data_IF_455587987671
#
_entry.id   IF_455587987671
#
_cell.length_a   1.000
_cell.length_b   1.000
_cell.length_c   1.000
_cell.angle_alpha   90.00
_cell.angle_beta   90.00
_cell.angle_gamma   90.00
#
_symmetry.space_group_name_H-M   'P 1'
#
loop_
_entity.id
_entity.type
_entity.pdbx_description
1 polymer ?
#
# COMPACT_ATOMS: atom_id res chain seq x y z
N UNK A 1 -12.06 -13.86 -13.88
CA UNK A 1 -13.07 -13.17 -13.82
C UNK A 1 -12.94 -11.50 -14.67
N UNK A 2 -13.73 -10.85 -15.43
CA UNK A 2 -12.93 -9.94 -16.44
C UNK A 2 -13.43 -8.85 -15.18
N UNK A 3 -13.30 -8.64 -13.83
CA UNK A 3 -13.89 -7.74 -13.26
C UNK A 3 -12.65 -7.45 -11.77
N UNK A 4 -11.64 -8.26 -12.25
CA UNK A 4 -11.00 -8.70 -11.01
C UNK A 4 -9.91 -7.07 -11.09
N UNK A 5 -9.34 -6.92 -11.61
CA UNK A 5 -8.77 -5.89 -11.94
C UNK A 5 -9.24 -4.30 -11.06
N UNK A 6 -10.70 -4.52 -11.41
CA UNK A 6 -11.63 -3.06 -10.48
C UNK A 6 -12.12 -3.41 -9.24
N UNK A 7 -12.21 -4.51 -9.19
CA UNK A 7 -12.45 -4.91 -7.61
C UNK A 7 -11.68 -4.65 -6.89
N UNK A 8 -10.48 -5.05 -7.18
CA UNK A 8 -8.73 -5.06 -6.24
C UNK A 8 -8.24 -3.63 -6.25
N UNK A 9 -8.31 -3.33 -7.40
CA UNK A 9 -8.01 -1.60 -8.51
C UNK A 9 -6.43 -2.07 -8.42
N UNK A 10 -6.51 -3.04 -9.98
CA UNK A 10 -5.03 -3.33 -9.83
C UNK A 10 -4.44 -2.24 -11.05
N UNK A 11 -3.86 -1.40 -10.50
CA UNK A 11 -2.97 -0.68 -11.70
C UNK A 11 -1.53 -0.62 -11.64
N UNK A 12 -1.10 -1.30 -12.46
CA UNK A 12 0.77 -1.47 -12.44
C UNK A 12 1.51 -0.20 -12.75
N UNK A 13 2.21 -0.26 -11.59
CA UNK A 13 3.28 1.35 -11.78
C UNK A 13 4.17 0.48 -12.55
N UNK A 14 4.73 1.71 -14.19
CA UNK A 14 5.65 0.88 -14.65
C UNK A 14 6.95 0.90 -14.19
N UNK A 15 8.10 0.58 -14.37
CA UNK A 15 8.93 0.13 -13.63
C UNK A 15 10.24 1.22 -13.61
N UNK A 16 9.95 1.98 -15.05
CA UNK A 16 10.62 3.39 -15.10
C UNK A 16 9.96 4.71 -13.94
N UNK A 17 8.82 4.53 -13.67
CA UNK A 17 7.92 5.51 -12.84
C UNK A 17 8.60 5.37 -11.48
N UNK A 18 8.39 4.00 -10.93
CA UNK A 18 9.17 3.10 -9.47
C UNK A 18 10.60 3.69 -9.40
N UNK A 19 11.60 3.65 -10.61
CA UNK A 19 12.66 4.39 -10.54
C UNK A 19 12.64 5.94 -10.31
N UNK A 20 11.96 6.67 -10.98
CA UNK A 20 11.94 8.06 -10.69
C UNK A 20 11.55 7.98 -9.19
N UNK A 21 10.34 7.45 -8.72
CA UNK A 21 10.08 8.28 -7.30
C UNK A 21 11.14 7.52 -6.31
N UNK A 22 11.77 6.25 -6.85
CA UNK A 22 13.07 6.03 -5.50
C UNK A 22 14.14 7.17 -5.93
N UNK A 23 14.40 7.43 -7.17
CA UNK A 23 15.54 8.12 -6.99
C UNK A 23 14.97 9.67 -6.69
N UNK A 24 14.21 10.10 -6.40
CA UNK A 24 13.27 11.57 -5.66
C UNK A 24 13.46 11.00 -4.36
N UNK A 25 13.37 9.84 -3.32
CA UNK A 25 13.30 9.46 -2.41
C UNK A 25 14.39 9.81 -1.84
N UNK A 26 15.87 9.10 -3.09
CA UNK A 26 17.07 9.05 -2.01
C UNK A 26 18.26 10.10 -2.22
N UNK A 27 17.06 11.71 -2.94
CA UNK A 27 17.75 12.85 -3.03
C UNK A 27 17.06 13.97 -1.54
N UNK A 28 16.18 13.27 -1.02
CA UNK A 28 15.43 14.26 -0.47
C UNK A 28 15.65 13.44 1.31
N UNK A 29 15.84 12.06 1.21
CA UNK A 29 15.50 11.55 2.19
C UNK A 29 17.19 10.72 2.93
N UNK A 30 17.68 10.82 3.60
CA UNK A 30 18.63 10.13 4.30
C UNK A 30 18.40 8.69 4.69
N UNK A 31 18.34 7.38 3.53
CA UNK A 31 17.76 6.42 4.12
C UNK A 31 19.03 5.42 4.33
N UNK A 32 19.21 4.82 5.27
CA UNK A 32 20.53 3.87 5.40
C UNK A 32 19.77 2.25 4.29
N UNK A 33 20.69 1.28 3.89
CA UNK A 33 20.23 0.49 3.06
C UNK A 33 19.54 -0.81 3.79
N UNK A 34 19.64 -0.47 4.66
CA UNK A 34 19.24 -1.84 6.17
C UNK A 34 17.60 -0.91 6.89
N UNK A 35 17.41 0.00 6.09
CA UNK A 35 15.69 0.73 6.72
C UNK A 35 15.16 -1.09 6.46
N UNK A 36 14.54 -0.81 6.71
CA UNK A 36 12.35 -1.70 6.90
C UNK A 36 11.98 -1.11 5.93
N UNK A 37 11.11 -1.82 4.97
CA UNK A 37 10.66 -1.27 3.94
C UNK A 37 9.37 -1.83 3.59
N UNK A 38 8.26 -1.28 3.80
CA UNK A 38 6.95 -1.67 2.73
C UNK A 38 6.81 -1.39 1.87
N UNK A 39 6.35 -2.34 1.02
CA UNK A 39 4.97 -1.90 -0.43
C UNK A 39 4.01 -2.22 -0.18
N UNK A 40 2.97 -1.99 0.79
CA UNK A 40 1.45 -2.24 1.02
C UNK A 40 0.76 -2.96 -0.03
N UNK A 41 0.78 -3.04 -1.61
CA UNK A 41 0.38 -3.52 -2.87
C UNK A 41 1.29 -3.70 -3.92
N UNK A 42 2.15 -4.45 -3.80
CA UNK A 42 3.32 -4.95 -4.61
C UNK A 42 2.97 -4.83 -6.46
N UNK A 43 1.84 -5.57 -6.54
CA UNK A 43 1.64 -5.99 -7.13
C UNK A 43 2.54 -7.09 -8.33
N UNK A 44 3.10 -6.09 -9.25
CA UNK A 44 4.26 -7.05 -10.35
C UNK A 44 5.55 -6.43 -9.44
N UNK A 45 5.84 -5.93 -8.22
CA UNK A 45 7.03 -5.73 -7.76
C UNK A 45 8.14 -4.84 -7.86
N UNK A 46 7.43 -3.89 -8.78
CA UNK A 46 8.42 -2.66 -9.46
C UNK A 46 9.47 -1.98 -8.83
N UNK A 47 8.23 -1.56 -7.67
CA UNK A 47 9.51 -1.30 -6.42
C UNK A 47 10.28 -1.81 -5.78
N UNK A 48 9.70 -3.16 -5.32
CA UNK A 48 10.66 -4.05 -4.73
C UNK A 48 11.77 -4.22 -5.95
N UNK A 49 11.58 -4.18 -6.83
CA UNK A 49 12.90 -4.87 -8.02
C UNK A 49 13.70 -3.53 -8.12
N UNK A 50 13.24 -2.33 -7.71
CA UNK A 50 14.17 -0.94 -8.13
C UNK A 50 14.90 -0.73 -6.60
N UNK A 51 13.95 -1.06 -5.68
CA UNK A 51 14.91 -1.24 -4.50
C UNK A 51 15.98 -1.95 -4.13
N UNK A 52 15.97 -3.21 -4.88
CA UNK A 52 16.66 -4.19 -4.53
C UNK A 52 17.82 -3.54 -5.53
N UNK A 53 17.52 -3.14 -6.78
CA UNK A 53 19.06 -2.74 -7.59
C UNK A 53 19.74 -1.53 -6.53
N UNK A 54 18.64 -0.74 -6.03
CA UNK A 54 19.41 0.16 -5.18
C UNK A 54 20.14 -0.32 -3.83
N UNK A 55 19.98 -1.74 -3.44
CA UNK A 55 21.56 -1.75 -2.58
C UNK A 55 20.41 -1.94 -1.15
N UNK A 56 18.75 -1.97 -1.43
CA UNK A 56 17.82 -2.26 0.11
C UNK A 56 17.86 -3.68 -0.10
N UNK A 57 17.68 -4.20 1.26
CA UNK A 57 17.57 -5.83 1.72
C UNK A 57 16.72 -5.92 2.54
N UNK A 58 15.99 -4.86 3.29
CA UNK A 58 15.06 -4.93 4.04
C UNK A 58 13.56 -5.07 3.87
N UNK A 59 13.27 -5.64 2.58
CA UNK A 59 11.97 -5.10 2.08
C UNK A 59 10.81 -6.03 2.58
N UNK A 60 9.23 -5.83 2.77
CA UNK A 60 8.41 -6.74 2.84
C UNK A 60 7.51 -5.97 1.79
N UNK A 61 6.38 -7.06 1.44
CA UNK A 61 5.37 -6.41 0.61
C UNK A 61 4.05 -7.34 1.02
N UNK A 62 2.78 -6.76 0.51
CA UNK A 62 1.35 -7.60 0.63
C UNK A 62 1.02 -7.65 -0.80
N UNK A 63 0.75 -8.43 -1.29
CA UNK A 63 0.21 -8.47 -2.69
C UNK A 63 -1.11 -9.65 -2.70
N UNK A 64 -2.53 -9.76 -2.61
CA UNK A 64 -3.76 -10.27 -2.06
C UNK A 64 -3.86 -11.32 -3.42
N UNK A 65 -3.73 -10.81 -4.37
CA UNK A 65 -3.62 -11.57 -5.81
C UNK A 65 -2.63 -12.91 -5.91
N UNK A 66 -3.36 -14.58 -5.61
CA UNK A 66 -2.38 -15.79 -5.65
C UNK A 66 -1.70 -16.13 -7.29
N UNK A 67 -2.04 -14.95 -8.36
CA UNK A 67 -1.50 -14.82 -10.11
C UNK A 67 0.17 -14.01 -10.17
N UNK A 68 -0.02 -13.22 -8.54
CA UNK A 68 1.27 -11.99 -8.97
C UNK A 68 2.07 -12.61 -7.97
N UNK A 69 1.84 -13.43 -7.13
CA UNK A 69 2.84 -14.23 -5.79
C UNK A 69 2.09 -15.26 -5.80
N UNK A 70 3.41 -15.86 -4.77
CA UNK A 70 3.20 -17.47 -4.61
C UNK A 70 2.59 -17.54 -2.98
N UNK A 71 2.70 -16.36 -2.75
CA UNK A 71 2.19 -16.26 -0.89
C UNK A 71 1.51 -14.95 -0.98
N UNK A 72 0.26 -15.68 -0.81
CA UNK A 72 -0.72 -14.14 -0.98
C UNK A 72 -0.73 -13.74 0.31
N UNK A 73 -0.92 -12.06 0.35
CA UNK A 73 -1.14 -11.78 2.09
C UNK A 73 -2.32 -10.14 1.53
N UNK A 74 -3.19 -9.98 2.46
CA UNK A 74 -3.81 -9.04 2.73
C UNK A 74 -3.13 -8.00 3.14
N UNK A 75 -3.28 -6.70 3.12
CA UNK A 75 -2.26 -5.93 3.67
C UNK A 75 -3.03 -5.28 4.78
N UNK A 76 -4.30 -5.70 4.66
CA UNK A 76 -5.41 -5.19 6.14
C UNK A 76 -5.06 -6.29 7.08
N UNK A 77 -4.67 -7.46 6.93
CA UNK A 77 -3.78 -8.76 7.74
C UNK A 77 -2.78 -8.05 8.52
N UNK A 78 -2.12 -7.22 8.10
CA UNK A 78 -0.66 -7.22 8.53
C UNK A 78 -0.78 -6.52 9.93
N UNK A 79 -0.57 -6.51 10.97
CA UNK A 79 -0.36 -6.36 12.78
C UNK A 79 0.14 -5.24 12.81
N UNK A 80 -0.35 -4.58 13.68
CA UNK A 80 0.17 -3.30 13.70
C UNK A 80 1.85 -2.74 14.09
N UNK A 81 1.88 -4.23 15.03
CA UNK A 81 3.52 -4.01 15.66
C UNK A 81 4.83 -4.27 14.70
N UNK A 82 4.38 -4.35 13.60
CA UNK A 82 5.01 -4.40 12.17
C UNK A 82 5.51 -3.13 11.96
N UNK A 83 6.50 -1.86 12.34
CA UNK A 83 7.14 -0.92 12.12
C UNK A 83 8.01 -0.80 10.82
N UNK A 84 7.87 0.20 10.36
CA UNK A 84 8.59 0.69 8.71
C UNK A 84 9.42 2.19 8.80
N UNK A 85 10.33 2.05 8.50
CA UNK A 85 11.06 3.38 8.24
C UNK A 85 10.75 3.73 6.93
N UNK A 86 10.35 3.31 6.05
CA UNK A 86 10.04 3.64 4.62
C UNK A 86 8.59 2.90 4.33
N UNK A 87 7.78 3.15 3.67
CA UNK A 87 6.70 3.02 2.97
C UNK A 87 6.40 3.40 1.70
N UNK A 88 6.53 2.97 0.85
CA UNK A 88 6.63 3.13 -0.81
C UNK A 88 5.29 2.75 -1.37
N UNK A 89 4.84 2.94 -2.23
CA UNK A 89 4.01 2.04 -3.62
C UNK A 89 2.65 2.62 -4.44
N UNK A 90 1.89 2.24 -4.68
CA UNK A 90 1.29 2.42 -5.59
C UNK A 90 0.08 2.03 -5.28
N UNK A 91 -1.00 3.00 -4.30
CA UNK A 91 -2.65 2.40 -4.03
C UNK A 91 -2.83 1.66 -4.51
N UNK A 92 -4.39 0.47 -4.53
CA UNK A 92 -5.15 0.04 -4.96
C UNK A 92 -6.26 1.25 -5.34
N UNK A 93 -6.82 1.43 -6.84
CA UNK A 93 -8.07 2.29 -7.14
C UNK A 93 -9.27 1.23 -7.40
N UNK A 94 -9.91 0.77 -6.26
CA UNK A 94 -11.31 0.15 -6.77
C UNK A 94 -12.62 0.95 -7.55
N UNK A 95 -13.56 0.46 -8.07
CA UNK A 95 -14.62 0.92 -8.30
C UNK A 95 -15.52 0.65 -7.69
N UNK A 96 -16.70 1.35 -7.08
CA UNK A 96 -17.92 1.30 -5.99
C UNK A 96 -18.74 0.95 -6.61
N UNK A 97 -19.14 0.49 -7.82
CA UNK A 97 -20.27 -0.45 -8.96
C UNK A 97 -20.39 -1.46 -9.04
N UNK A 98 -19.42 -2.25 -7.91
CA UNK A 98 -18.61 -3.96 -8.36
C UNK A 98 -18.79 -4.50 -7.76
N UNK A 99 -19.53 -5.83 -7.09
CA UNK A 99 -19.66 -6.55 -6.30
C UNK A 99 -18.62 -7.40 -5.55
N UNK A 100 -18.25 -7.43 -4.00
CA UNK A 100 -16.96 -7.71 -4.09
C UNK A 100 -15.70 -6.55 -3.65
N UNK A 101 -15.90 -5.59 -4.26
CA UNK A 101 -15.04 -4.20 -4.43
C UNK A 101 -14.62 -3.96 -3.17
N UNK A 102 -13.05 -3.49 -3.08
CA UNK A 102 -12.71 -3.17 -1.75
C UNK A 102 -12.73 -1.99 -1.36
N UNK A 103 -13.61 -1.28 -2.78
CA UNK A 103 -14.78 -0.01 -1.94
C UNK A 103 -15.61 -0.07 -0.82
N UNK A 104 -16.27 -1.06 -0.28
CA UNK A 104 -16.87 -1.49 0.29
C UNK A 104 -16.19 -2.02 2.20
N UNK A 105 -16.14 -0.89 2.52
CA UNK A 105 -15.49 -1.49 3.96
C UNK A 105 -15.69 -2.66 4.93
N UNK A 106 -16.95 -3.37 4.51
CA UNK A 106 -17.22 -4.54 5.09
C UNK A 106 -16.62 -5.76 4.41
N UNK A 107 -16.08 -5.51 3.52
CA UNK A 107 -14.76 -6.54 2.71
C UNK A 107 -13.63 -6.45 3.71
N UNK A 108 -12.67 -5.38 4.12
CA UNK A 108 -11.65 -5.71 5.35
C UNK A 108 -12.38 -5.46 6.70
N UNK A 109 -13.52 -5.15 7.07
CA UNK A 109 -13.90 -4.39 8.57
C UNK A 109 -14.01 -5.82 9.69
N UNK A 110 -14.24 -7.01 9.02
CA UNK A 110 -13.64 -7.97 9.93
C UNK A 110 -11.83 -8.82 10.51
N UNK A 111 -11.21 -7.68 9.65
CA UNK A 111 -9.96 -7.88 9.75
C UNK A 111 -8.80 -7.34 10.73
N UNK A 112 -8.47 -7.91 11.22
CA UNK A 112 -6.93 -7.37 12.28
C UNK A 112 -5.93 -6.42 11.68
N UNK A 113 -5.92 -5.40 12.47
CA UNK A 113 -6.27 -4.26 13.18
C UNK A 113 -7.61 -4.06 12.06
N UNK A 114 -8.79 -3.63 13.36
CA UNK A 114 -10.05 -3.37 12.64
C UNK A 114 -9.64 -1.72 12.13
N UNK A 115 -10.71 -1.34 11.06
CA UNK A 115 -10.58 -0.40 10.57
C UNK A 115 -10.99 1.01 11.45
N UNK A 116 -11.50 0.57 12.17
CA UNK A 116 -11.30 1.68 13.37
C UNK A 116 -10.46 2.41 14.13
N UNK A 117 -9.47 1.65 13.81
CA UNK A 117 -8.53 1.51 14.93
C UNK A 117 -7.37 2.84 14.13
N UNK A 118 -7.57 2.71 12.61
CA UNK A 118 -6.34 2.95 11.69
C UNK A 118 -7.65 4.44 10.70
N UNK A 119 -8.46 4.02 10.85
CA UNK A 119 -9.65 5.30 10.25
C UNK A 119 -9.55 6.20 11.00
N UNK A 120 -10.18 7.81 10.36
CA UNK A 120 -10.74 8.69 10.93
C UNK A 120 -11.93 8.67 11.19
N UNK A 121 -12.56 8.88 12.19
CA UNK A 121 -14.05 9.27 12.47
C UNK A 121 -14.65 9.52 11.54
N UNK A 122 -15.16 10.12 10.69
CA UNK A 122 -15.21 11.20 9.54
C UNK A 122 -15.08 9.75 8.25
N UNK A 123 -14.73 8.99 8.79
CA UNK A 123 -14.27 7.53 7.63
C UNK A 123 -14.44 6.27 8.46
N UNK A 124 -14.56 6.22 9.41
CA UNK A 124 -15.25 5.23 10.62
C UNK A 124 -16.52 4.61 10.07
N UNK A 125 -17.37 5.59 10.14
CA UNK A 125 -18.99 5.14 9.91
C UNK A 125 -19.17 4.97 8.42
N UNK A 126 -18.45 5.14 7.37
CA UNK A 126 -18.91 5.02 6.02
C UNK A 126 -19.16 3.34 5.34
N UNK A 127 -19.84 3.26 5.24
CA UNK A 127 -19.52 2.04 4.17
C UNK A 127 -18.76 2.29 2.80
N UNK A 128 -18.66 2.93 2.60
CA UNK A 128 -18.13 3.48 1.12
C UNK A 128 -16.86 4.22 1.12
N UNK A 129 -15.54 3.39 1.04
CA UNK A 129 -14.32 4.42 1.67
C UNK A 129 -13.36 4.15 -0.16
N UNK A 130 -13.07 5.09 -0.45
CA UNK A 130 -11.64 4.78 -1.45
C UNK A 130 -10.89 4.34 -1.30
N UNK A 131 -10.04 3.13 -1.76
CA UNK A 131 -9.60 2.32 -0.91
C UNK A 131 -8.13 2.69 -0.52
N UNK A 132 -7.50 3.73 -1.70
CA UNK A 132 -6.79 4.17 -1.70
C UNK A 132 -6.32 5.06 -0.04
N UNK A 133 -7.55 5.17 0.22
CA UNK A 133 -7.37 6.15 1.87
C UNK A 133 -7.12 5.23 2.67
N UNK A 134 -7.83 4.43 2.89
CA UNK A 134 -7.63 3.22 4.21
C UNK A 134 -6.30 2.68 3.94
N UNK A 135 -5.98 2.22 2.28
CA UNK A 135 -4.34 1.74 2.56
C UNK A 135 -3.45 3.20 3.00
N UNK A 136 -3.82 4.29 2.75
CA UNK A 136 -2.64 5.42 3.11
C UNK A 136 -3.00 5.04 4.89
N UNK A 137 -3.69 5.76 5.08
CA UNK A 137 -3.79 5.64 6.35
C UNK A 137 -3.56 4.76 7.74
N UNK A 138 -4.02 3.23 7.43
CA UNK A 138 -3.44 2.00 7.69
C UNK A 138 -1.53 2.29 7.81
N UNK A 139 -1.20 2.72 6.61
CA UNK A 139 -0.22 2.40 6.99
C UNK A 139 0.74 3.76 7.42
N UNK A 140 0.53 5.02 7.47
CA UNK A 140 0.67 5.68 8.73
C UNK A 140 0.32 5.04 9.67
N UNK A 141 -0.29 3.91 10.36
CA UNK A 141 0.20 3.66 11.41
C UNK A 141 1.09 2.52 11.54
N UNK A 142 1.77 2.30 10.53
CA UNK A 142 2.87 1.13 10.66
C UNK A 142 4.45 2.23 10.15
N UNK A 143 4.24 2.90 10.34
CA UNK A 143 5.48 4.27 10.53
C UNK A 143 6.30 3.97 11.78
N UNK A 144 7.55 4.11 11.89
CA UNK A 144 8.11 3.56 12.95
C UNK A 144 8.22 4.45 13.90
N UNK A 145 8.34 5.74 13.57
CA UNK A 145 8.48 7.32 14.39
C UNK A 145 8.33 8.20 13.13
N UNK A 146 8.63 9.49 13.86
CA UNK A 146 8.08 10.83 13.20
C UNK A 146 9.53 10.78 12.06
N UNK A 147 10.48 10.14 12.14
CA UNK A 147 11.46 9.82 11.12
C UNK A 147 11.51 9.10 9.99
N UNK A 148 10.61 8.47 10.20
CA UNK A 148 9.84 7.90 9.08
C UNK A 148 9.43 8.16 7.84
N UNK A 149 9.68 7.80 6.48
CA UNK A 149 8.95 8.06 5.51
C UNK A 149 7.89 7.68 4.71
N UNK A 150 7.02 8.35 4.01
CA UNK A 150 5.60 7.85 2.86
C UNK A 150 5.79 8.30 2.20
N UNK A 151 6.25 7.05 0.69
CA UNK A 151 5.64 7.97 -0.35
C UNK A 151 5.12 7.20 -1.07
N UNK A 152 4.21 7.81 -1.94
CA UNK A 152 2.80 6.75 -2.69
C UNK A 152 2.72 7.49 -3.93
N UNK A 153 2.49 7.10 -5.32
CA UNK A 153 2.44 7.81 -6.70
C UNK A 153 0.40 7.60 -6.02
N UNK A 154 0.23 8.87 -6.40
CA UNK A 154 -1.60 9.21 -6.57
C UNK A 154 -2.10 9.86 -7.37
N UNK A 155 -3.54 9.93 -7.86
CA UNK A 155 -3.84 10.83 -8.65
C UNK A 155 -4.13 12.35 -8.39
N UNK A 156 -4.02 12.93 -9.17
CA UNK A 156 -4.13 14.67 -8.99
C UNK A 156 -5.50 15.16 -7.95
N UNK A 157 -6.57 14.08 -8.64
CA UNK A 157 -7.67 14.60 -7.56
C UNK A 157 -7.93 14.01 -6.45
N UNK A 158 -6.80 12.95 -6.00
CA UNK A 158 -6.50 13.11 -4.28
C UNK A 158 -6.50 14.14 -3.80
N UNK A 159 -6.00 15.13 -4.24
CA UNK A 159 -5.89 17.23 -3.46
C UNK A 159 -7.35 17.73 -3.94
#
# INVERSE_FOLDING_TARGET
MPHKKFILGQYFTRKLIAKKLVELLLKYADCDRNVRILEPSFGKGSFIQVLKERGFMNIEGCEIDPKLTAKPSDFFDLPLERKFELIIGNPPFTKFNLDGSYYYKERYAHKLPKPDEYLVNSLADKKRIRIENAFILKSLMHLKDEDSTIAFILPISFF
#
